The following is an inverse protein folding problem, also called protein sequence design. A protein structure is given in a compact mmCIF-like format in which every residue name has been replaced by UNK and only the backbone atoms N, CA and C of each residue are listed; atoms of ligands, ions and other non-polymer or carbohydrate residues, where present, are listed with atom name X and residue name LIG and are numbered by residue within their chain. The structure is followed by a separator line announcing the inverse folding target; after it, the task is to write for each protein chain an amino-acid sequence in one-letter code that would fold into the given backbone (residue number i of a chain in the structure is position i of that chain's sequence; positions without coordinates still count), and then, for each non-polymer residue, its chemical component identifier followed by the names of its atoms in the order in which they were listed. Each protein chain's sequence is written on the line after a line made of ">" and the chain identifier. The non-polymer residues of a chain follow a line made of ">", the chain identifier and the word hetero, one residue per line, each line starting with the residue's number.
data_IF_686277330966
#
_entry.id   IF_686277330966
#
_cell.length_a   1.000
_cell.length_b   1.000
_cell.length_c   1.000
_cell.angle_alpha   90.00
_cell.angle_beta   90.00
_cell.angle_gamma   90.00
#
_symmetry.space_group_name_H-M   'P 1'
#
loop_
_entity.id
_entity.type
_entity.pdbx_description
1 polymer ?
#
# COMPACT_ATOMS: atom_id res chain seq x y z
N UNK A 1 -11.58 -15.71 18.02
CA UNK A 1 -12.04 -14.46 17.23
C UNK A 1 -10.58 -14.31 16.63
N UNK A 2 -11.06 -14.33 15.02
CA UNK A 2 -10.03 -13.53 13.85
C UNK A 2 -9.32 -11.77 13.88
N UNK A 3 -8.53 -11.84 13.70
CA UNK A 3 -8.06 -10.36 13.80
C UNK A 3 -7.29 -10.48 12.24
N UNK A 4 -7.71 -9.24 11.10
CA UNK A 4 -7.02 -8.77 9.72
C UNK A 4 -6.23 -8.05 10.57
N UNK A 5 -4.72 -8.00 10.25
CA UNK A 5 -3.81 -6.86 10.78
C UNK A 5 -3.08 -6.04 9.34
N UNK A 6 -3.02 -5.12 9.49
CA UNK A 6 -1.84 -4.44 8.46
C UNK A 6 -0.71 -4.70 8.85
N UNK A 7 0.40 -4.96 8.44
CA UNK A 7 1.73 -5.18 9.02
C UNK A 7 2.57 -3.58 8.48
N UNK A 8 1.85 -2.75 8.12
CA UNK A 8 2.40 -1.39 7.98
C UNK A 8 3.26 -2.06 6.39
N UNK A 9 3.93 -0.53 6.40
CA UNK A 9 4.92 -0.40 4.72
C UNK A 9 5.85 -1.51 4.80
N UNK A 10 6.99 -1.78 5.82
CA UNK A 10 8.04 -2.49 5.67
C UNK A 10 8.73 -2.55 6.98
N UNK A 11 9.22 -1.31 7.83
CA UNK A 11 9.75 -1.20 9.11
C UNK A 11 8.81 -1.88 10.40
N UNK A 12 9.10 -2.71 10.88
CA UNK A 12 8.42 -3.14 12.09
C UNK A 12 7.58 -2.26 12.66
N UNK A 13 8.31 -0.89 13.09
CA UNK A 13 7.87 0.00 13.93
C UNK A 13 6.76 0.95 13.39
N UNK A 14 6.50 0.87 12.11
CA UNK A 14 5.31 1.24 11.48
C UNK A 14 3.98 0.32 11.38
N UNK A 15 3.82 -0.97 12.43
CA UNK A 15 2.45 -1.54 12.72
C UNK A 15 1.68 -0.37 13.77
N UNK A 16 0.61 -0.68 13.11
CA UNK A 16 -0.51 -0.16 14.48
C UNK A 16 -0.21 -0.29 15.95
N UNK A 17 0.04 0.24 16.95
CA UNK A 17 -0.42 -0.05 18.43
C UNK A 17 -0.76 -1.28 18.37
N UNK A 18 -2.34 -0.75 17.70
CA UNK A 18 -3.48 -2.52 18.41
C UNK A 18 -2.75 -3.15 17.20
N UNK A 19 -2.15 -3.28 16.25
CA UNK A 19 -1.97 -4.31 15.21
C UNK A 19 -0.38 -4.83 15.79
N UNK A 20 0.26 -4.42 16.67
CA UNK A 20 1.81 -5.01 17.86
C UNK A 20 0.81 -5.54 18.97
N UNK A 21 -0.23 -5.24 19.43
CA UNK A 21 -0.51 -5.34 20.40
C UNK A 21 -1.54 -7.33 20.27
N UNK A 22 -2.30 -7.07 18.95
CA UNK A 22 -3.14 -8.48 18.14
C UNK A 22 -1.43 -9.85 18.00
N UNK A 23 -0.58 -8.96 17.47
CA UNK A 23 0.44 -10.24 17.51
C UNK A 23 1.34 -10.38 18.54
N UNK A 24 1.13 -9.90 19.40
CA UNK A 24 1.73 -10.62 20.83
C UNK A 24 0.74 -10.92 21.81
N UNK A 25 -0.73 -11.07 21.60
CA UNK A 25 -1.53 -11.73 22.24
C UNK A 25 -2.31 -13.26 21.14
N UNK A 26 -1.41 -13.04 19.98
CA UNK A 26 -1.86 -14.30 19.33
C UNK A 26 -1.15 -15.84 19.25
N UNK A 27 -2.37 -16.61 19.13
CA UNK A 27 -1.84 -18.21 19.35
C UNK A 27 -1.52 -18.51 18.24
N UNK A 28 -2.66 -18.15 16.75
CA UNK A 28 -1.85 -18.15 15.51
C UNK A 28 -1.67 -16.70 15.06
N UNK A 29 -0.40 -17.30 14.03
CA UNK A 29 -0.46 -16.28 12.68
C UNK A 29 -0.59 -16.83 11.85
N UNK A 30 -1.23 -16.05 10.21
CA UNK A 30 -1.01 -16.62 9.42
C UNK A 30 -0.68 -15.45 8.56
N UNK A 31 0.45 -15.35 7.72
CA UNK A 31 1.34 -14.12 7.17
C UNK A 31 0.87 -13.89 6.18
N UNK A 32 1.21 -13.06 4.61
CA UNK A 32 1.39 -13.37 3.55
C UNK A 32 2.54 -13.02 3.07
N UNK A 33 3.72 -14.31 3.28
CA UNK A 33 4.77 -14.19 2.93
C UNK A 33 6.00 -13.06 2.58
N UNK A 34 6.64 -13.16 1.79
CA UNK A 34 7.62 -12.54 1.16
C UNK A 34 7.12 -10.75 1.36
N UNK A 35 6.02 -10.90 1.63
CA UNK A 35 5.59 -9.15 1.07
C UNK A 35 5.21 -8.51 2.71
N UNK A 36 5.69 -8.94 4.10
CA UNK A 36 5.48 -8.84 5.02
C UNK A 36 6.44 -9.23 5.75
N UNK A 37 7.25 -8.25 6.66
CA UNK A 37 8.81 -8.22 7.08
C UNK A 37 8.36 -8.97 8.41
N UNK A 38 9.72 -9.94 8.29
CA UNK A 38 9.80 -11.32 9.15
C UNK A 38 9.83 -10.84 10.59
N UNK A 39 10.56 -9.37 10.30
CA UNK A 39 10.87 -8.61 11.91
C UNK A 39 9.42 -8.81 12.85
N UNK A 40 8.53 -8.61 11.80
CA UNK A 40 7.44 -8.65 13.01
C UNK A 40 6.33 -9.17 13.14
N UNK A 41 7.43 -10.71 13.28
CA UNK A 41 7.04 -12.07 13.78
C UNK A 41 7.78 -12.21 15.38
N UNK A 42 8.74 -10.92 15.27
CA UNK A 42 9.11 -11.18 16.99
C UNK A 42 8.74 -10.64 17.57
N UNK A 43 7.33 -9.54 17.63
CA UNK A 43 6.35 -9.72 18.38
C UNK A 43 5.16 -10.65 18.98
N UNK A 44 5.23 -11.87 18.18
CA UNK A 44 4.67 -12.69 18.29
C UNK A 44 5.35 -13.37 20.19
N UNK A 45 4.47 -13.83 20.48
CA UNK A 45 4.71 -14.79 22.00
C UNK A 45 5.35 -16.20 22.09
N UNK A 46 6.16 -16.56 22.86
CA UNK A 46 6.58 -18.04 22.73
C UNK A 46 5.62 -18.99 22.40
N UNK A 47 5.52 -20.04 21.55
CA UNK A 47 4.33 -20.66 21.17
C UNK A 47 3.41 -20.10 20.37
N UNK A 48 3.60 -19.33 19.91
CA UNK A 48 2.38 -18.78 18.91
C UNK A 48 3.02 -19.88 17.59
N UNK A 49 1.77 -20.16 16.78
CA UNK A 49 2.00 -21.08 15.76
C UNK A 49 1.70 -19.86 14.94
N UNK A 50 2.82 -20.22 14.32
CA UNK A 50 3.01 -19.04 12.37
C UNK A 50 2.98 -20.20 11.21
N UNK A 51 2.50 -19.43 10.65
CA UNK A 51 1.83 -20.29 8.63
C UNK A 51 2.12 -18.79 7.91
N UNK A 52 3.07 -19.19 6.84
CA UNK A 52 3.60 -18.65 5.68
C UNK A 52 2.31 -19.26 4.67
N UNK A 53 1.39 -18.02 4.27
CA UNK A 53 0.54 -17.91 3.29
C UNK A 53 0.71 -18.18 1.65
N UNK A 54 2.33 -17.89 1.73
CA UNK A 54 2.79 -17.96 0.11
C UNK A 54 2.74 -19.05 -0.71
N UNK A 55 2.63 -20.17 -0.49
CA UNK A 55 2.19 -21.58 -1.07
C UNK A 55 1.04 -22.07 -0.35
N UNK A 56 0.00 -21.46 0.21
CA UNK A 56 -1.48 -22.19 0.74
C UNK A 56 -2.11 -21.47 -0.64
N UNK A 57 -3.34 -22.52 -0.49
CA UNK A 57 -4.71 -21.78 -1.19
C UNK A 57 -5.70 -21.20 -0.22
N UNK A 58 -6.48 -20.35 -0.37
CA UNK A 58 -7.39 -19.77 0.04
C UNK A 58 -7.91 -20.71 1.09
N UNK A 59 -8.23 -22.07 1.04
CA UNK A 59 -9.17 -22.85 1.37
C UNK A 59 -7.94 -23.65 2.76
N UNK A 60 -6.91 -23.61 2.25
CA UNK A 60 -5.82 -23.99 3.25
C UNK A 60 -5.70 -22.74 4.61
N UNK A 61 -5.58 -21.27 3.78
CA UNK A 61 -5.54 -20.51 4.96
C UNK A 61 -6.70 -20.38 5.75
N UNK A 62 -8.04 -20.60 5.05
CA UNK A 62 -8.71 -20.50 5.60
C UNK A 62 -9.60 -21.64 7.24
N UNK A 63 -8.89 -23.47 6.85
CA UNK A 63 -8.79 -24.29 7.65
C UNK A 63 -7.67 -23.96 8.74
N UNK A 64 -6.89 -23.20 8.68
CA UNK A 64 -6.09 -23.20 9.54
C UNK A 64 -6.35 -22.00 10.75
N UNK A 65 -7.38 -20.85 10.05
CA UNK A 65 -7.71 -19.64 10.68
C UNK A 65 -9.22 -20.52 11.47
N UNK A 66 -9.64 -21.09 11.00
CA UNK A 66 -10.99 -21.55 11.24
C UNK A 66 -10.95 -22.74 12.53
N UNK A 67 -10.18 -23.68 12.33
CA UNK A 67 -9.82 -24.46 13.11
C UNK A 67 -9.23 -23.97 14.55
N UNK A 68 -8.45 -22.75 14.58
CA UNK A 68 -7.95 -22.29 15.17
C UNK A 68 -9.21 -21.11 16.15
N UNK A 69 -9.39 -20.51 15.35
CA UNK A 69 -11.33 -20.07 15.73
C UNK A 69 -11.79 -20.48 17.08
N UNK A 70 -12.18 -22.06 16.22
CA UNK A 70 -13.02 -22.40 17.33
C UNK A 70 -12.44 -23.62 18.47
N UNK A 71 -11.21 -23.68 18.56
CA UNK A 71 -10.56 -24.13 19.40
C UNK A 71 -10.31 -22.90 20.24
N UNK A 72 -11.05 -21.88 20.39
CA UNK A 72 -10.81 -20.65 20.94
C UNK A 72 -9.43 -19.89 20.81
N UNK A 73 -9.03 -19.86 19.86
CA UNK A 73 -7.55 -19.50 20.05
C UNK A 73 -7.89 -18.20 19.58
N UNK A 74 -6.71 -17.25 19.63
CA UNK A 74 -6.41 -15.96 18.99
C UNK A 74 -5.83 -15.62 17.81
N UNK A 75 -6.86 -15.52 16.66
CA UNK A 75 -6.08 -16.05 15.21
C UNK A 75 -5.31 -14.27 14.37
N UNK A 76 -4.36 -13.83 14.05
CA UNK A 76 -4.32 -12.82 13.57
C UNK A 76 -3.79 -13.28 12.17
N UNK A 77 -4.66 -12.97 10.98
CA UNK A 77 -4.21 -12.56 9.71
C UNK A 77 -3.39 -11.35 9.10
N UNK A 78 -2.39 -11.75 9.20
CA UNK A 78 -1.19 -10.42 8.75
C UNK A 78 -1.26 -10.24 7.17
N UNK A 79 -1.42 -9.15 7.19
CA UNK A 79 -0.99 -8.64 5.77
C UNK A 79 -0.70 -7.50 5.08
N UNK A 80 0.58 -7.16 4.58
CA UNK A 80 1.15 -6.28 3.77
C UNK A 80 0.33 -4.82 3.92
N UNK A 81 1.37 -3.37 4.38
CA UNK A 81 0.54 -2.57 4.38
C UNK A 81 -0.67 -2.53 5.08
N UNK A 82 -1.90 -1.98 4.47
CA UNK A 82 -3.26 -2.15 4.87
C UNK A 82 -4.00 -3.24 3.78
N UNK A 83 -4.97 -3.71 4.73
CA UNK A 83 -5.36 -5.12 4.15
C UNK A 83 -7.01 -4.83 3.14
N UNK A 84 -7.26 -3.69 3.48
CA UNK A 84 -8.09 -3.06 2.16
C UNK A 84 -7.71 -2.51 1.03
N UNK A 85 -6.41 -2.57 0.63
CA UNK A 85 -5.69 -2.60 -0.41
C UNK A 85 -4.93 -3.54 -0.88
N UNK A 86 -5.48 -4.13 -1.97
CA UNK A 86 -5.51 -5.45 -2.72
C UNK A 86 -4.84 -6.44 -1.87
N UNK A 87 -5.72 -6.92 -0.67
CA UNK A 87 -5.17 -7.88 0.38
C UNK A 87 -5.74 -9.18 0.10
N UNK A 88 -6.65 -9.12 -1.12
CA UNK A 88 -7.75 -10.04 -0.83
C UNK A 88 -8.60 -10.51 0.18
N UNK A 89 -8.67 -9.62 1.19
CA UNK A 89 -9.90 -10.31 2.34
C UNK A 89 -11.08 -9.99 2.28
N UNK A 90 -11.72 -10.11 1.29
CA UNK A 90 -13.07 -9.85 1.15
C UNK A 90 -13.65 -11.36 1.16
N UNK A 91 -12.97 -12.11 0.33
CA UNK A 91 -13.18 -13.38 0.19
C UNK A 91 -13.23 -14.24 1.54
N UNK A 92 -11.82 -13.84 2.06
CA UNK A 92 -11.89 -14.57 3.14
C UNK A 92 -12.85 -14.27 4.34
N UNK A 93 -13.40 -13.24 4.55
CA UNK A 93 -14.31 -12.14 5.50
C UNK A 93 -15.81 -13.00 5.23
N UNK A 94 -16.25 -12.96 3.71
CA UNK A 94 -17.64 -13.36 3.15
C UNK A 94 -17.52 -15.49 3.51
N UNK A 95 -16.33 -16.14 3.65
CA UNK A 95 -16.56 -17.36 4.44
C UNK A 95 -16.36 -17.62 5.52
N UNK A 96 -15.94 -16.95 6.30
CA UNK A 96 -16.10 -16.84 8.00
C UNK A 96 -17.34 -16.09 7.93
N UNK A 97 -18.17 -15.44 7.73
CA UNK A 97 -19.48 -15.18 7.56
C UNK A 97 -20.33 -15.98 7.71
N UNK A 98 -19.89 -16.90 6.33
CA UNK A 98 -20.64 -17.81 6.26
C UNK A 98 -20.28 -19.32 7.28
N UNK A 99 -19.48 -19.30 8.02
CA UNK A 99 -18.87 -20.17 9.18
C UNK A 99 -19.82 -19.47 10.45
N UNK A 100 -20.48 -18.52 10.83
CA UNK A 100 -20.86 -17.78 11.77
C UNK A 100 -19.34 -17.34 12.98
N UNK A 101 -18.11 -17.00 12.36
CA UNK A 101 -16.66 -16.76 12.66
C UNK A 101 -16.68 -15.33 12.97
N UNK A 102 -17.10 -15.02 14.11
CA UNK A 102 -16.95 -13.25 14.52
C UNK A 102 -15.13 -12.94 13.85
N UNK A 103 -14.87 -11.81 13.23
CA UNK A 103 -13.92 -11.25 12.96
C UNK A 103 -13.64 -9.92 12.99
N UNK A 104 -12.48 -8.57 13.25
CA UNK A 104 -12.05 -7.40 13.10
C UNK A 104 -11.01 -7.45 12.21
N UNK A 105 -11.42 -6.39 11.95
CA UNK A 105 -10.18 -5.59 11.06
C UNK A 105 -9.23 -4.56 11.60
N UNK A 106 -8.17 -4.50 11.84
CA UNK A 106 -6.91 -3.25 12.62
C UNK A 106 -6.11 -3.21 11.06
N UNK A 107 -6.50 -1.66 10.71
CA UNK A 107 -5.91 -1.31 9.80
C UNK A 107 -4.40 -0.97 9.68
N UNK A 108 -3.50 -0.65 8.99
CA UNK A 108 -2.24 -0.75 8.98
C UNK A 108 -1.46 0.64 7.55
N UNK A 109 -0.91 1.08 7.78
CA UNK A 109 -0.12 2.43 6.80
C UNK A 109 0.49 2.00 6.04
N UNK A 110 -0.87 1.86 4.32
CA UNK A 110 -0.67 1.63 3.42
C UNK A 110 1.37 1.76 3.06
N UNK A 111 1.62 0.96 1.71
CA UNK A 111 2.92 1.46 1.23
C UNK A 111 3.21 2.47 0.43
N UNK A 112 1.73 3.11 -0.41
CA UNK A 112 2.24 4.23 -0.88
C UNK A 112 2.33 5.43 0.55
N UNK A 113 2.04 5.50 1.22
CA UNK A 113 2.27 6.29 2.42
C UNK A 113 3.44 6.45 3.08
N UNK A 114 4.50 4.92 2.97
CA UNK A 114 5.40 4.46 3.67
C UNK A 114 6.76 4.96 2.36
N UNK A 115 6.03 5.24 1.12
CA UNK A 115 6.94 5.62 -0.41
C UNK A 115 6.86 6.88 -0.40
N UNK A 116 5.97 7.71 0.04
CA UNK A 116 5.95 9.45 0.43
C UNK A 116 6.79 9.55 1.64
N UNK A 117 6.63 9.21 2.80
CA UNK A 117 7.88 9.15 3.36
C UNK A 117 9.13 9.23 3.45
N UNK A 118 9.34 8.28 2.82
CA UNK A 118 11.07 7.99 1.87
C UNK A 118 11.53 9.22 0.79
N UNK A 119 10.21 9.11 0.06
CA UNK A 119 10.55 10.77 -1.15
C UNK A 119 10.30 11.89 -0.17
N UNK A 120 10.13 12.32 1.08
CA UNK A 120 9.22 13.38 1.57
C UNK A 120 8.48 14.09 1.12
N UNK A 121 7.61 13.59 0.42
CA UNK A 121 6.97 14.12 -0.40
C UNK A 121 5.22 13.83 -0.22
N UNK A 122 4.39 14.89 -0.91
CA UNK A 122 3.24 15.14 -0.57
C UNK A 122 2.09 15.53 -1.42
N UNK A 123 1.46 13.95 -1.62
CA UNK A 123 0.58 14.06 -3.02
C UNK A 123 0.15 14.74 -3.44
N UNK A 124 -0.74 16.22 -2.37
CA UNK A 124 -2.03 16.95 -2.84
C UNK A 124 -1.40 18.20 -2.72
N UNK A 125 -0.65 18.87 -3.38
CA UNK A 125 0.22 19.61 -3.55
C UNK A 125 -0.76 20.81 -3.99
N UNK A 126 -1.11 22.31 -3.78
CA UNK A 126 -1.27 23.28 -4.24
C UNK A 126 -0.71 23.59 -5.45
N UNK A 127 -1.78 23.97 -6.47
CA UNK A 127 -1.51 24.35 -8.01
C UNK A 127 -1.07 23.24 -8.88
N UNK A 128 -0.66 21.44 -7.92
CA UNK A 128 -0.26 20.84 -9.13
C UNK A 128 -1.02 19.46 -9.08
N UNK A 129 -1.93 18.99 -7.93
CA UNK A 129 -2.98 18.19 -7.72
C UNK A 129 -3.37 17.96 -6.44
N UNK A 130 -4.94 17.51 -6.63
CA UNK A 130 -5.36 18.04 -5.01
C UNK A 130 -6.00 16.05 -5.10
N UNK A 131 -5.74 15.04 -6.17
CA UNK A 131 -5.84 14.16 -6.20
C UNK A 131 -4.97 13.13 -6.38
N UNK A 132 -5.19 11.71 -5.35
CA UNK A 132 -4.51 10.83 -5.77
C UNK A 132 -5.38 9.31 -6.02
N UNK A 133 -4.57 8.83 -7.34
CA UNK A 133 -5.41 7.70 -8.05
C UNK A 133 -4.49 6.58 -7.39
N UNK A 134 -5.07 5.82 -6.89
CA UNK A 134 -4.55 4.57 -6.20
C UNK A 134 -5.09 3.22 -7.38
N UNK A 135 -3.80 2.74 -8.52
CA UNK A 135 -4.18 1.96 -8.86
C UNK A 135 -3.05 0.96 -9.36
N UNK A 136 -3.20 -0.05 -9.96
CA UNK A 136 -1.99 -0.88 -11.00
C UNK A 136 -3.15 -1.34 -12.23
N UNK A 137 -1.69 -1.71 -13.09
CA UNK A 137 -1.46 -2.28 -14.29
C UNK A 137 -2.44 -3.61 -14.26
N UNK A 138 -3.23 -3.73 -15.63
CA UNK A 138 -3.79 -4.90 -15.74
C UNK A 138 -2.29 -6.10 -16.41
N UNK A 139 -2.51 -6.73 -15.61
CA UNK A 139 -0.82 -8.04 -15.34
C UNK A 139 -1.92 -9.59 -15.65
N UNK A 140 -1.70 -10.42 -14.90
CA UNK A 140 -2.03 -11.65 -14.87
C UNK A 140 -3.78 -12.05 -14.28
N UNK A 141 -3.84 -11.07 -14.01
CA UNK A 141 -5.53 -10.46 -13.72
C UNK A 141 -5.96 -9.34 -14.22
N UNK A 142 -7.24 -9.43 -14.77
CA UNK A 142 -7.60 -7.64 -15.95
C UNK A 142 -7.91 -7.17 -14.83
N UNK A 143 -7.90 -5.53 -15.59
CA UNK A 143 -8.90 -4.56 -14.65
C UNK A 143 -9.42 -3.91 -15.17
N UNK A 144 -10.76 -3.19 -15.16
CA UNK A 144 -12.26 -2.63 -15.74
C UNK A 144 -11.71 -2.02 -16.93
N UNK A 145 -11.87 -2.22 -18.19
CA UNK A 145 -11.57 -0.90 -18.74
C UNK A 145 -11.40 0.27 -18.92
N UNK A 146 -12.59 0.92 -17.68
CA UNK A 146 -12.67 1.89 -17.66
C UNK A 146 -11.44 2.49 -16.43
N UNK A 147 -10.33 1.91 -15.84
CA UNK A 147 -9.61 1.62 -14.98
C UNK A 147 -8.55 1.33 -15.68
N UNK A 148 -8.41 1.18 -16.97
CA UNK A 148 -6.84 0.93 -18.16
C UNK A 148 -6.01 2.39 -17.20
N UNK A 149 -4.84 1.83 -17.22
CA UNK A 149 -3.62 3.14 -16.95
C UNK A 149 -4.15 4.12 -18.13
N UNK A 150 -3.93 4.05 -19.05
CA UNK A 150 -4.15 5.33 -20.22
C UNK A 150 -5.62 6.13 -19.80
N UNK A 151 -6.64 5.54 -19.45
CA UNK A 151 -7.92 6.30 -19.15
C UNK A 151 -7.68 7.11 -17.69
N UNK A 152 -6.97 6.31 -17.02
CA UNK A 152 -6.58 7.45 -15.46
C UNK A 152 -5.61 8.18 -15.34
N UNK A 153 -4.49 8.18 -16.46
CA UNK A 153 -3.82 9.23 -16.72
C UNK A 153 -4.42 10.05 -17.21
N UNK A 154 -5.28 10.48 -17.85
CA UNK A 154 -6.12 11.69 -18.60
C UNK A 154 -6.20 12.54 -17.39
N UNK A 155 -6.41 12.26 -16.23
CA UNK A 155 -6.74 12.98 -15.13
C UNK A 155 -5.51 14.00 -14.85
N UNK A 156 -4.10 13.54 -15.00
CA UNK A 156 -3.14 14.06 -14.94
C UNK A 156 -2.80 14.28 -12.87
N UNK A 157 -3.61 13.67 -12.51
CA UNK A 157 -3.04 13.63 -10.68
C UNK A 157 -2.18 13.02 -10.62
N UNK A 158 -1.79 13.28 -9.01
CA UNK A 158 -0.91 11.79 -8.69
C UNK A 158 -1.15 10.68 -8.67
N UNK A 159 -0.48 9.96 -9.08
CA UNK A 159 -0.64 8.71 -9.01
C UNK A 159 0.24 7.44 -8.19
N UNK A 160 0.13 6.87 -7.74
CA UNK A 160 0.63 5.70 -6.89
C UNK A 160 -0.20 4.19 -7.64
N UNK A 161 1.68 3.84 -8.54
CA UNK A 161 1.23 2.61 -9.10
C UNK A 161 1.37 1.00 -8.34
N UNK A 162 0.45 -0.21 -8.23
CA UNK A 162 0.92 -1.34 -7.41
C UNK A 162 0.93 -2.34 -8.32
N UNK A 163 1.91 -3.27 -8.02
CA UNK A 163 1.48 -4.16 -8.58
C UNK A 163 2.16 -4.48 -10.18
N UNK A 164 2.80 -3.40 -10.52
CA UNK A 164 3.51 -3.09 -11.82
C UNK A 164 4.99 -2.97 -12.12
N UNK A 165 5.67 -3.04 -11.22
CA UNK A 165 7.29 -3.07 -11.07
C UNK A 165 7.86 -3.79 -12.17
N UNK A 166 7.33 -5.20 -12.75
CA UNK A 166 8.03 -6.08 -13.43
C UNK A 166 7.36 -5.39 -14.82
N UNK A 167 6.73 -4.33 -15.53
CA UNK A 167 5.74 -3.63 -16.85
C UNK A 167 6.38 -2.17 -16.74
N UNK A 168 7.80 -1.33 -16.38
CA UNK A 168 7.57 -0.65 -16.40
C UNK A 168 7.94 0.25 -17.65
N UNK A 169 8.87 -0.50 -18.36
CA UNK A 169 8.51 0.29 -20.02
C UNK A 169 6.83 0.33 -20.89
N UNK A 170 6.02 -0.82 -20.60
CA UNK A 170 4.60 -0.74 -20.96
C UNK A 170 3.48 0.38 -19.87
N UNK A 171 3.93 0.43 -18.90
CA UNK A 171 4.06 1.49 -17.51
C UNK A 171 3.87 3.10 -18.41
N UNK A 172 5.12 3.14 -18.87
CA UNK A 172 5.54 4.72 -19.32
C UNK A 172 4.49 4.87 -20.47
N UNK A 173 4.24 3.82 -21.23
CA UNK A 173 3.71 3.99 -22.99
C UNK A 173 2.29 4.19 -22.36
N UNK A 174 1.72 3.45 -21.70
CA UNK A 174 0.72 3.75 -20.77
C UNK A 174 0.16 5.38 -20.50
N UNK A 175 0.98 5.73 -19.65
CA UNK A 175 1.18 7.12 -19.26
C UNK A 175 1.15 8.27 -20.56
N UNK A 176 2.12 7.97 -21.25
CA UNK A 176 2.46 8.95 -22.63
C UNK A 176 1.11 8.77 -22.99
N UNK A 177 0.50 7.97 -23.14
CA UNK A 177 -1.09 7.66 -24.13
C UNK A 177 -2.19 8.14 -23.23
N UNK A 178 -2.05 8.20 -21.72
CA UNK A 178 -3.06 8.56 -20.89
C UNK A 178 -2.70 10.53 -20.88
N UNK A 179 -1.43 10.74 -21.91
CA UNK A 179 -1.33 12.39 -21.76
C UNK A 179 -0.48 12.87 -21.02
N UNK A 180 0.28 12.28 -20.17
CA UNK A 180 1.37 12.86 -19.29
C UNK A 180 1.98 12.77 -20.09
N UNK A 181 3.27 14.01 -19.56
CA UNK A 181 4.21 14.44 -20.46
C UNK A 181 5.37 13.74 -20.51
N UNK A 182 6.28 13.52 -21.23
CA UNK A 182 7.57 12.80 -21.07
C UNK A 182 8.52 13.07 -19.82
N UNK A 183 8.89 14.17 -19.64
CA UNK A 183 9.43 14.79 -18.53
C UNK A 183 8.55 14.90 -17.33
N UNK A 184 7.40 14.20 -17.02
CA UNK A 184 6.74 14.13 -15.75
C UNK A 184 7.31 13.47 -14.56
N UNK A 185 7.99 13.72 -13.55
CA UNK A 185 8.82 13.14 -12.28
C UNK A 185 7.84 11.49 -12.18
N UNK A 186 8.66 10.77 -11.84
CA UNK A 186 8.02 9.49 -11.46
C UNK A 186 9.17 8.80 -9.95
N UNK A 187 9.03 7.81 -9.65
CA UNK A 187 9.73 7.69 -8.30
C UNK A 187 9.24 6.15 -8.40
N UNK A 188 10.28 5.13 -8.81
CA UNK A 188 10.25 3.86 -8.12
C UNK A 188 10.77 3.47 -6.88
N UNK A 189 9.93 2.89 -5.68
CA UNK A 189 10.65 2.50 -4.59
C UNK A 189 10.45 1.46 -4.08
N UNK A 190 11.25 0.50 -4.60
CA UNK A 190 12.14 -0.49 -3.68
C UNK A 190 11.57 -0.36 -2.51
N UNK A 191 10.76 -1.85 -2.01
CA UNK A 191 10.81 -1.71 -0.55
C UNK A 191 10.88 -0.64 0.58
N UNK A 192 9.78 0.34 0.28
CA UNK A 192 9.30 1.20 1.12
C UNK A 192 9.43 1.17 2.61
N UNK A 193 10.47 1.77 3.14
CA UNK A 193 10.67 2.01 4.86
C UNK A 193 11.83 0.52 5.06
N UNK A 194 11.99 -0.53 4.08
CA UNK A 194 12.77 -1.57 4.57
C UNK A 194 14.16 -1.41 5.01
N UNK A 195 14.58 -2.27 5.15
CA UNK A 195 16.67 -1.61 5.10
C UNK A 195 17.47 -1.90 4.35
N UNK A 196 16.65 -2.65 3.51
CA UNK A 196 17.34 -2.80 1.66
C UNK A 196 16.45 -1.68 0.85
N UNK A 197 15.94 -0.79 1.06
CA UNK A 197 15.14 0.30 0.24
C UNK A 197 16.22 0.67 -0.58
N UNK A 198 15.32 1.04 -1.75
CA UNK A 198 15.90 1.55 -2.78
C UNK A 198 14.90 2.53 -3.82
N UNK A 199 15.51 3.72 -3.97
CA UNK A 199 14.78 4.78 -4.74
C UNK A 199 14.99 5.20 -6.45
N UNK A 200 14.30 4.51 -7.15
CA UNK A 200 14.66 5.12 -8.65
C UNK A 200 13.82 6.27 -9.05
N UNK A 201 14.67 7.96 -9.17
CA UNK A 201 14.17 8.79 -9.78
C UNK A 201 14.00 8.80 -11.10
N UNK A 202 13.17 9.11 -11.55
CA UNK A 202 13.10 9.41 -13.28
C UNK A 202 11.63 10.20 -13.95
N UNK A 203 11.41 9.97 -15.18
CA UNK A 203 10.84 10.41 -15.56
C UNK A 203 9.65 9.46 -16.60
N UNK A 204 8.27 10.10 -16.45
CA UNK A 204 7.63 8.85 -18.03
C UNK A 204 8.67 7.97 -18.83
N UNK A 205 8.80 9.18 -19.30
CA UNK A 205 10.01 8.47 -20.79
C UNK A 205 11.39 7.69 -20.63
N UNK A 206 11.56 7.87 -19.51
CA UNK A 206 12.68 7.08 -18.63
C UNK A 206 12.48 5.98 -17.68
N UNK A 207 10.88 5.60 -17.59
CA UNK A 207 10.53 4.08 -16.72
C UNK A 207 11.18 2.88 -17.48
N UNK A 208 11.12 3.11 -18.94
CA UNK A 208 11.90 1.86 -19.62
C UNK A 208 13.44 1.33 -19.62
N UNK A 209 13.95 2.52 -19.31
CA UNK A 209 15.31 2.28 -18.66
C UNK A 209 15.64 1.74 -16.93
N UNK A 210 14.75 1.79 -16.19
CA UNK A 210 15.09 1.54 -15.09
C UNK A 210 14.72 0.05 -14.88
N UNK A 211 16.30 -0.20 -14.05
CA UNK A 211 16.32 -1.82 -14.12
C UNK A 211 17.12 -2.50 -12.69
N UNK A 212 16.85 -3.89 -12.56
CA UNK A 212 17.04 -4.23 -11.53
C UNK A 212 16.17 -4.53 -10.34
N UNK A 213 14.67 -3.76 -10.62
CA UNK A 213 13.15 -3.48 -9.42
C UNK A 213 11.96 -4.60 -10.64
N UNK A 214 12.04 -5.40 -10.10
CA UNK A 214 10.66 -6.28 -11.14
C UNK A 214 9.71 -6.88 -9.83
N UNK A 215 9.99 -6.67 -8.74
CA UNK A 215 8.94 -7.13 -7.56
C UNK A 215 8.61 -6.18 -5.98
N UNK A 216 7.65 -6.04 -5.39
CA UNK A 216 7.74 -5.14 -4.25
C UNK A 216 7.95 -3.66 -4.00
N UNK A 217 7.37 -3.48 -5.56
CA UNK A 217 7.96 -1.89 -5.67
C UNK A 217 6.81 -1.44 -6.24
N UNK A 218 6.72 0.41 -5.66
CA UNK A 218 5.29 1.10 -6.05
C UNK A 218 5.83 2.13 -7.06
N UNK A 219 5.37 2.70 -8.55
CA UNK A 219 5.73 3.49 -8.79
C UNK A 219 4.80 5.01 -8.61
N UNK A 220 5.58 5.71 -8.40
CA UNK A 220 4.56 7.42 -8.21
C UNK A 220 4.75 8.22 -9.35
N UNK A 221 3.50 8.96 -9.84
CA UNK A 221 4.12 9.54 -11.28
C UNK A 221 3.10 10.68 -10.93
N UNK A 222 3.74 11.38 -10.90
CA UNK A 222 3.23 13.15 -11.04
C UNK A 222 3.83 14.43 -10.35
N UNK A 223 3.17 15.51 -10.97
CA UNK A 223 4.21 17.09 -10.48
C UNK A 223 4.82 17.52 -9.23
N UNK A 224 3.95 16.18 -7.97
CA UNK A 224 4.44 16.74 -6.42
C UNK A 224 5.62 15.77 -6.30
N UNK A 225 6.28 14.75 -7.07
CA UNK A 225 7.61 14.53 -7.30
C UNK A 225 8.70 15.83 -7.79
N UNK A 226 8.48 16.73 -8.30
CA UNK A 226 9.00 18.23 -8.30
C UNK A 226 9.41 18.97 -7.53
N UNK A 227 9.74 20.15 -7.89
CA UNK A 227 9.53 21.39 -6.66
C UNK A 227 9.21 22.69 -6.82
N UNK A 228 8.02 22.33 -7.46
CA UNK A 228 7.36 23.96 -8.36
C UNK A 228 5.63 23.51 -7.98
N UNK A 229 5.51 24.09 -6.48
CA UNK A 229 4.04 24.31 -6.12
C UNK A 229 3.58 25.79 -5.48
N UNK A 230 2.25 25.95 -5.01
CA UNK A 230 1.30 27.08 -4.97
C UNK A 230 1.68 26.32 -3.01
N UNK A 231 1.93 28.13 -2.64
CA UNK A 231 1.91 27.75 -1.50
C UNK A 231 0.09 27.71 -0.87
N UNK A 232 -0.10 26.51 0.31
CA UNK A 232 -1.15 26.82 0.76
C UNK A 232 -1.86 28.18 1.67
N UNK A 233 -2.98 28.57 1.28
CA UNK A 233 -3.54 29.27 1.51
C UNK A 233 -4.03 29.23 2.71
N UNK A 234 -3.91 27.87 3.49
CA UNK A 234 -4.67 27.64 4.85
C UNK A 234 -3.10 28.82 6.04
N UNK A 235 -2.07 28.73 5.45
CA UNK A 235 -1.04 28.97 6.11
C UNK A 235 -0.85 30.82 5.82
N UNK A 236 -1.69 31.32 4.78
CA UNK A 236 -1.18 32.30 4.35
C UNK A 236 -2.04 33.33 5.31
N UNK A 237 -1.03 34.60 5.71
CA UNK A 237 -1.38 35.43 6.78
C UNK A 237 -2.90 36.16 6.50
N UNK A 238 -3.16 36.68 5.82
CA UNK A 238 -4.41 37.52 4.92
C UNK A 238 -5.43 36.08 4.90
N UNK A 239 -5.28 34.93 5.08
CA UNK A 239 -6.43 33.72 5.04
C UNK A 239 -6.94 33.66 6.59
N UNK A 240 -8.54 33.60 6.34
CA UNK A 240 -9.62 33.69 7.75
C UNK A 240 -9.79 32.24 7.69
N UNK A 241 -9.84 31.85 8.91
CA UNK A 241 -10.79 30.47 9.23
C UNK A 241 -11.38 30.36 10.62
N UNK A 242 -12.34 29.64 11.02
CA UNK A 242 -12.84 28.93 11.83
C UNK A 242 -12.04 29.87 13.71
N UNK A 243 -10.43 29.56 13.64
CA UNK A 243 -9.53 29.69 14.23
C UNK A 243 -8.20 30.56 14.03
N UNK A 244 -8.63 31.21 13.21
CA UNK A 244 -7.62 32.18 12.76
C UNK A 244 -8.38 33.19 12.53
N UNK A 245 -8.34 34.95 12.61
CA UNK A 245 -8.09 35.60 11.47
C UNK A 245 -7.44 36.10 10.80
N UNK A 246 -7.34 36.26 9.61
CA UNK A 246 -6.16 37.42 8.92
C UNK A 246 -5.98 38.37 9.12
N UNK A 247 -4.83 38.61 8.73
CA UNK A 247 -4.13 39.86 9.25
C UNK A 247 -4.13 40.61 7.49
N UNK A 248 -5.00 42.10 7.29
CA UNK A 248 -4.46 42.89 6.49
C UNK A 248 -3.26 43.47 5.81
#
# INVERSE_FOLDING_TARGET
>A
MIVFVGAGPGAPDLITLRGQKALTEADVVVYAGSLVNPALLDYCREGCAIHNSASMTLEEVLAVMVDAARAGEKVVRLHTGDPSLYGAMREQMDALDHQGISYAVVPGVSSFLGAAASLRAEFTLPGVSQTLILTRMEGRTPVPEKEDIAALASHQASMSIFLSSSMLEKLGAKLLEGGYRPDTPVAVVYRATWADEQVVRTTVSGLGAVQGISKTALVLVGGFLGGIYERSRLYDPSFSHEFRKGVE
#
